data_IF_877766245750
#
_entry.id   IF_877766245750
#
_cell.length_a   1.000
_cell.length_b   1.000
_cell.length_c   1.000
_cell.angle_alpha   90.00
_cell.angle_beta   90.00
_cell.angle_gamma   90.00
#
_symmetry.space_group_name_H-M   'P 1'
#
loop_
_entity.id
_entity.type
_entity.pdbx_description
1 polymer ?
#
# COMPACT_ATOMS: atom_id res chain seq x y z
N UNK A 1 31.19 28.78 76.48
CA UNK A 1 31.49 30.13 75.98
C UNK A 1 32.04 29.92 74.76
N UNK A 2 31.91 30.44 73.52
CA UNK A 2 31.02 31.36 73.34
C UNK A 2 30.75 31.85 71.50
N UNK A 3 29.77 31.70 70.96
CA UNK A 3 29.22 31.76 69.43
C UNK A 3 29.49 30.63 68.58
N UNK A 4 28.32 30.12 67.76
CA UNK A 4 27.02 30.27 67.52
C UNK A 4 26.87 31.12 67.14
N UNK A 5 26.28 31.03 65.46
CA UNK A 5 25.36 31.55 64.57
C UNK A 5 26.91 32.58 63.41
N UNK A 6 26.99 32.07 62.42
CA UNK A 6 25.95 32.94 61.36
C UNK A 6 26.40 31.48 60.30
N UNK A 7 25.03 30.49 59.78
CA UNK A 7 23.77 30.61 59.30
C UNK A 7 24.22 31.89 57.71
N UNK A 8 24.72 31.70 56.82
CA UNK A 8 24.54 31.86 55.24
C UNK A 8 24.42 30.60 54.59
N UNK A 9 22.61 30.14 54.56
CA UNK A 9 22.02 29.90 53.92
C UNK A 9 22.58 30.26 52.89
N UNK A 10 22.97 29.40 51.89
CA UNK A 10 23.01 29.75 50.14
C UNK A 10 22.43 29.25 49.99
N UNK A 11 21.30 29.22 49.64
CA UNK A 11 20.32 29.01 49.09
C UNK A 11 20.74 28.58 47.40
N UNK A 12 20.85 27.50 47.25
CA UNK A 12 20.78 26.77 45.54
C UNK A 12 19.57 26.99 45.70
N UNK A 13 19.29 28.42 44.44
CA UNK A 13 18.35 28.51 43.54
C UNK A 13 17.94 27.12 42.71
N UNK A 14 16.81 26.36 43.25
CA UNK A 14 16.43 24.89 42.56
C UNK A 14 16.45 26.23 40.78
N UNK A 15 16.64 25.61 39.58
CA UNK A 15 16.91 25.74 38.34
C UNK A 15 15.20 25.57 38.06
N UNK A 16 14.97 26.83 38.27
CA UNK A 16 13.12 26.97 37.73
C UNK A 16 13.00 26.80 36.08
N UNK A 17 12.10 25.54 36.39
CA UNK A 17 11.91 24.49 34.96
C UNK A 17 11.66 25.30 33.77
N UNK A 18 12.56 26.16 32.90
CA UNK A 18 12.29 26.31 31.57
C UNK A 18 11.57 25.55 30.75
N UNK A 19 11.53 24.66 30.86
CA UNK A 19 10.51 23.55 30.40
C UNK A 19 9.03 23.65 30.44
N UNK A 20 8.91 23.82 31.58
CA UNK A 20 7.03 23.63 32.83
C UNK A 20 7.15 24.69 31.74
N UNK A 21 7.97 25.85 32.08
CA UNK A 21 6.81 27.68 31.59
C UNK A 21 7.04 27.48 30.05
N UNK A 22 7.46 27.04 29.13
CA UNK A 22 7.04 27.02 27.65
C UNK A 22 6.47 26.16 26.92
N UNK A 23 5.97 24.88 28.10
CA UNK A 23 4.54 24.08 27.77
C UNK A 23 3.42 25.33 28.23
N UNK A 24 3.29 26.07 29.12
CA UNK A 24 2.39 27.18 29.36
C UNK A 24 1.96 27.92 28.31
N UNK A 25 3.13 28.28 26.95
CA UNK A 25 2.51 29.62 25.87
C UNK A 25 2.13 28.61 24.62
N UNK A 26 2.05 27.77 24.67
CA UNK A 26 2.03 26.71 23.41
C UNK A 26 0.61 25.92 24.41
N UNK A 27 -0.42 26.21 23.66
CA UNK A 27 -1.72 26.11 24.90
C UNK A 27 -1.66 24.67 24.48
N UNK A 28 -1.87 24.13 25.57
CA UNK A 28 -2.59 22.61 26.32
C UNK A 28 -3.77 22.71 25.50
N UNK A 29 -3.67 21.89 24.84
CA UNK A 29 -5.62 22.05 23.66
C UNK A 29 -5.81 20.01 24.45
N UNK A 30 -4.65 19.58 25.43
CA UNK A 30 -5.27 18.34 25.65
C UNK A 30 -4.38 18.16 27.09
N UNK A 31 -5.42 17.84 27.93
CA UNK A 31 -4.99 17.86 29.23
C UNK A 31 -4.23 16.15 28.99
N UNK A 32 -2.49 16.12 29.74
CA UNK A 32 -2.21 14.81 29.29
C UNK A 32 -2.30 13.67 30.39
N UNK A 33 -3.44 14.13 31.69
CA UNK A 33 -4.23 13.42 32.50
C UNK A 33 -5.17 12.57 32.31
N UNK A 34 -5.74 12.67 30.90
CA UNK A 34 -7.05 11.96 30.37
C UNK A 34 -6.52 11.01 29.41
N UNK A 35 -5.22 11.30 28.79
CA UNK A 35 -4.81 10.43 27.75
C UNK A 35 -3.95 9.39 27.85
N UNK A 36 -4.89 7.92 27.14
CA UNK A 36 -4.09 6.87 27.49
C UNK A 36 -3.24 6.78 26.56
N UNK A 37 -2.00 6.67 26.53
CA UNK A 37 -0.75 5.92 25.87
C UNK A 37 -1.26 4.80 24.62
N UNK A 38 -2.23 3.59 25.60
CA UNK A 38 -2.76 2.62 24.56
C UNK A 38 -3.17 3.40 23.70
N UNK A 39 -4.30 4.47 23.74
CA UNK A 39 -5.28 4.40 22.84
C UNK A 39 -4.50 5.81 21.55
N UNK A 40 -3.71 6.30 21.76
CA UNK A 40 -2.44 6.97 20.80
C UNK A 40 -2.11 5.76 20.09
N UNK A 41 -1.31 4.63 20.25
CA UNK A 41 -1.19 3.90 19.97
C UNK A 41 -1.67 3.22 18.98
N UNK A 42 -2.89 2.82 19.74
CA UNK A 42 -4.06 2.27 18.98
C UNK A 42 -4.32 3.03 17.26
N UNK A 43 -4.65 4.56 17.50
CA UNK A 43 -4.90 5.41 16.68
C UNK A 43 -3.79 4.95 15.93
N UNK A 44 -2.45 5.40 16.14
CA UNK A 44 -1.61 5.07 14.75
C UNK A 44 -1.34 4.32 14.42
N UNK A 45 -1.36 2.67 14.64
CA UNK A 45 -1.61 1.87 14.51
C UNK A 45 -3.02 1.48 13.09
N UNK A 46 -3.76 2.17 13.74
CA UNK A 46 -5.18 1.84 12.55
C UNK A 46 -4.75 2.88 11.55
N UNK A 47 -4.20 4.28 11.77
CA UNK A 47 -4.00 4.83 10.99
C UNK A 47 -3.22 4.50 9.57
N UNK A 48 -2.09 3.84 10.23
CA UNK A 48 -0.91 3.11 9.09
C UNK A 48 -1.36 2.11 8.73
N UNK A 49 -2.39 1.21 8.87
CA UNK A 49 -3.22 -0.17 8.48
C UNK A 49 -4.47 0.62 7.39
N UNK A 50 -4.74 1.49 7.85
CA UNK A 50 -5.46 1.84 6.88
C UNK A 50 -4.88 2.85 5.80
N UNK A 51 -3.77 3.21 5.63
CA UNK A 51 -2.82 3.75 4.93
C UNK A 51 -2.63 2.73 3.78
N UNK A 52 -2.18 2.05 4.06
CA UNK A 52 -1.97 0.51 3.92
C UNK A 52 -3.42 0.26 2.83
N UNK A 53 -4.64 -0.01 3.58
CA UNK A 53 -5.65 0.07 3.11
C UNK A 53 -5.64 0.71 1.52
N UNK A 54 -5.51 2.14 1.69
CA UNK A 54 -5.59 3.03 1.08
C UNK A 54 -5.23 3.05 -0.04
N UNK A 55 -3.62 2.21 -0.19
CA UNK A 55 -2.95 2.05 -1.58
C UNK A 55 -3.30 1.07 -2.27
N UNK A 56 -3.98 0.11 -1.46
CA UNK A 56 -4.62 -1.17 -1.99
C UNK A 56 -5.76 -0.92 -2.97
N UNK A 57 -6.84 -0.40 -2.19
CA UNK A 57 -8.21 -0.12 -2.57
C UNK A 57 -8.04 1.87 -2.52
N UNK A 58 -7.41 2.46 -3.43
CA UNK A 58 -6.99 3.52 -4.24
C UNK A 58 -8.44 4.38 -4.59
N UNK A 59 -9.36 5.31 -4.21
CA UNK A 59 -9.91 5.72 -4.97
C UNK A 59 -11.72 5.83 -4.19
N UNK A 60 -11.36 5.11 -3.49
CA UNK A 60 -12.11 5.23 -2.52
C UNK A 60 -12.85 6.35 -1.49
N UNK A 61 -11.40 7.27 -1.22
CA UNK A 61 -11.53 8.56 -0.63
C UNK A 61 -11.70 8.01 1.09
N UNK A 62 -12.50 6.99 1.18
CA UNK A 62 -12.41 6.93 3.08
C UNK A 62 -11.56 6.74 3.57
N UNK A 63 -10.60 5.55 3.03
CA UNK A 63 -9.71 4.72 3.97
C UNK A 63 -8.17 5.97 3.90
N UNK A 64 -8.05 6.84 2.82
CA UNK A 64 -7.33 7.96 2.67
C UNK A 64 -7.29 8.85 4.19
N UNK A 65 -8.45 9.51 3.93
CA UNK A 65 -8.87 10.49 5.13
C UNK A 65 -8.87 9.95 6.61
N UNK A 66 -9.63 8.96 6.20
CA UNK A 66 -9.36 8.51 8.11
C UNK A 66 -8.09 8.29 8.30
N UNK A 67 -6.81 7.51 7.21
CA UNK A 67 -5.71 6.99 7.79
C UNK A 67 -4.78 8.82 7.79
N UNK A 68 -5.25 10.07 7.24
CA UNK A 68 -4.81 10.92 7.45
C UNK A 68 -5.38 11.56 8.71
N UNK A 69 -6.11 11.42 9.30
CA UNK A 69 -6.82 12.02 10.11
C UNK A 69 -6.02 11.18 11.71
N UNK A 70 -6.00 10.05 11.35
CA UNK A 70 -5.40 9.44 12.46
C UNK A 70 -4.34 9.45 12.96
N UNK A 71 -3.14 9.08 12.27
CA UNK A 71 -1.64 9.43 11.78
C UNK A 71 -1.78 11.22 12.44
N UNK A 72 -2.54 11.85 11.73
CA UNK A 72 -2.28 13.27 12.20
C UNK A 72 -2.04 13.59 13.57
N UNK A 73 -4.06 13.19 13.91
CA UNK A 73 -3.91 13.47 15.56
C UNK A 73 -2.98 12.53 16.31
N UNK A 74 -2.70 11.40 16.21
CA UNK A 74 -1.77 10.79 16.78
C UNK A 74 -0.41 11.56 17.34
N UNK A 75 0.15 11.70 15.97
CA UNK A 75 1.34 12.20 15.81
C UNK A 75 1.44 13.97 16.43
N UNK A 76 0.27 14.47 16.47
CA UNK A 76 0.26 16.04 17.35
C UNK A 76 0.19 15.19 18.69
N UNK A 77 0.03 13.99 19.49
CA UNK A 77 -0.32 14.11 20.61
C UNK A 77 0.87 13.36 20.80
N UNK A 78 1.65 12.87 20.26
CA UNK A 78 2.62 11.94 20.53
C UNK A 78 3.90 13.25 20.82
N UNK A 79 3.67 14.32 20.01
CA UNK A 79 4.75 15.45 20.12
C UNK A 79 4.46 16.10 21.51
N UNK A 80 3.29 16.05 22.31
CA UNK A 80 2.94 16.28 23.99
C UNK A 80 3.77 15.24 24.81
N UNK A 81 3.94 14.20 24.49
CA UNK A 81 4.58 12.69 25.19
C UNK A 81 6.21 12.71 24.84
N UNK A 82 6.38 11.88 26.23
CA UNK A 82 8.25 12.27 26.04
C UNK A 82 8.00 10.94 24.78
N UNK A 83 7.49 10.73 24.04
CA UNK A 83 7.60 10.06 22.76
C UNK A 83 9.49 9.74 22.26
N UNK A 84 9.90 8.47 21.68
CA UNK A 84 10.46 7.83 21.02
C UNK A 84 10.19 7.78 19.69
N UNK A 85 10.93 9.32 19.04
CA UNK A 85 10.71 9.38 17.61
C UNK A 85 11.53 8.29 16.92
N UNK A 86 12.59 7.82 16.98
CA UNK A 86 13.46 6.38 16.38
C UNK A 86 12.01 5.29 16.02
N UNK A 87 11.23 5.27 17.40
CA UNK A 87 10.76 4.18 17.25
C UNK A 87 9.65 4.23 16.09
N UNK A 88 9.10 5.37 16.27
CA UNK A 88 7.48 5.88 14.98
C UNK A 88 8.36 6.10 13.54
N UNK A 89 9.97 6.19 13.44
CA UNK A 89 10.55 6.24 12.18
C UNK A 89 10.46 4.60 11.53
N UNK A 90 10.72 4.01 12.89
CA UNK A 90 10.98 2.53 12.82
C UNK A 90 9.69 1.78 12.05
N UNK A 91 8.74 2.41 13.26
CA UNK A 91 7.09 1.75 12.75
C UNK A 91 6.72 2.14 10.98
N UNK A 92 7.14 3.13 10.50
CA UNK A 92 6.74 3.86 9.30
C UNK A 92 7.63 3.28 8.53
N UNK A 93 8.53 2.95 8.37
CA UNK A 93 9.65 1.74 7.53
C UNK A 93 9.10 -0.01 7.52
N UNK A 94 8.78 0.00 8.95
CA UNK A 94 8.15 -1.50 9.34
C UNK A 94 6.78 -1.43 8.08
N UNK A 95 5.75 -0.24 8.29
CA UNK A 95 4.49 -0.32 7.48
C UNK A 95 4.80 -0.48 6.29
N UNK A 96 5.72 0.30 5.41
CA UNK A 96 6.64 1.24 3.91
C UNK A 96 6.63 -0.38 3.54
N UNK A 97 7.15 -1.62 3.99
CA UNK A 97 7.43 -2.63 3.36
C UNK A 97 6.51 -3.40 3.32
N UNK A 98 5.19 -3.15 3.35
CA UNK A 98 3.89 -3.80 3.21
C UNK A 98 3.28 -2.99 2.13
N UNK A 99 3.92 -1.82 1.62
CA UNK A 99 3.31 -1.13 0.77
C UNK A 99 4.42 -1.25 -0.59
N UNK A 100 5.23 -2.09 -0.35
CA UNK A 100 6.55 -2.37 -2.09
C UNK A 100 6.44 -3.84 -1.74
N UNK A 101 5.69 -4.35 -1.26
CA UNK A 101 5.37 -5.92 -1.24
C UNK A 101 4.86 -6.46 -2.60
N UNK A 102 3.25 -6.09 -3.29
CA UNK A 102 3.00 -6.30 -4.47
C UNK A 102 3.85 -5.85 -5.69
N UNK A 103 4.68 -4.90 -5.29
CA UNK A 103 5.72 -4.20 -6.86
C UNK A 103 7.24 -5.52 -6.55
N UNK A 104 7.49 -6.35 -6.14
CA UNK A 104 7.96 -7.20 -5.76
C UNK A 104 8.11 -8.61 -6.07
N UNK A 105 8.99 -9.27 -6.54
CA UNK A 105 8.85 -10.69 -6.49
C UNK A 105 7.76 -11.41 -5.31
N UNK A 106 7.66 -12.59 -6.03
CA UNK A 106 7.06 -13.41 -4.36
C UNK A 106 8.42 -13.66 -3.28
N UNK A 107 9.66 -13.91 -3.97
CA UNK A 107 10.92 -14.06 -3.15
C UNK A 107 10.64 -13.12 -1.76
N UNK A 108 10.61 -12.18 -2.48
CA UNK A 108 10.38 -10.81 -1.39
C UNK A 108 9.58 -10.22 -0.63
N UNK A 109 8.41 -11.07 -1.21
CA UNK A 109 7.08 -11.21 -0.24
C UNK A 109 7.34 -11.54 1.42
N UNK A 110 8.34 -12.28 1.60
CA UNK A 110 8.83 -12.12 3.44
C UNK A 110 9.49 -11.27 4.02
N UNK A 111 9.70 -10.28 3.19
CA UNK A 111 10.36 -8.87 3.66
C UNK A 111 9.09 -7.94 4.39
N UNK A 112 7.97 -8.32 4.56
CA UNK A 112 6.41 -8.07 4.80
C UNK A 112 6.59 -8.87 6.31
N UNK A 113 7.18 -9.89 6.58
CA UNK A 113 6.53 -10.14 8.21
C UNK A 113 8.19 -9.46 8.70
N UNK A 114 9.58 -8.65 8.12
CA UNK A 114 10.43 -8.45 8.62
C UNK A 114 9.10 -6.91 9.40
N UNK A 115 8.58 -6.07 8.53
CA UNK A 115 8.10 -5.00 8.89
C UNK A 115 6.89 -5.88 10.38
N UNK A 116 6.54 -6.77 10.75
CA UNK A 116 5.13 -6.97 11.76
C UNK A 116 6.90 -6.34 12.96
N UNK A 117 8.34 -7.05 12.81
CA UNK A 117 9.22 -7.32 13.62
C UNK A 117 9.15 -5.95 14.07
N UNK A 118 9.50 -5.05 13.00
CA UNK A 118 9.66 -3.55 13.36
C UNK A 118 8.70 -2.70 13.66
N UNK A 119 7.41 -3.24 13.72
CA UNK A 119 5.64 -2.68 14.52
C UNK A 119 6.42 -3.35 15.36
N UNK A 120 6.37 -4.18 16.14
CA UNK A 120 6.75 -4.69 17.45
C UNK A 120 7.64 -4.24 18.41
N UNK A 121 9.14 -3.99 17.54
CA UNK A 121 10.27 -3.46 18.34
C UNK A 121 10.04 -1.90 18.56
N UNK A 122 9.17 -1.42 17.43
CA UNK A 122 8.61 0.14 17.73
C UNK A 122 7.60 0.74 18.62
N UNK A 123 7.01 -0.72 18.84
CA UNK A 123 5.34 -0.49 19.48
C UNK A 123 6.06 -0.22 21.25
N UNK A 124 7.09 -1.09 21.76
CA UNK A 124 8.02 -1.35 22.61
C UNK A 124 8.77 -0.37 23.28
N UNK A 125 9.30 0.45 22.06
CA UNK A 125 10.25 1.40 22.67
C UNK A 125 9.51 2.79 22.53
N UNK A 126 8.30 2.95 22.05
CA UNK A 126 7.18 4.40 21.51
C UNK A 126 7.60 5.59 22.18
N UNK A 127 7.64 5.31 23.96
CA UNK A 127 7.62 6.19 24.63
C UNK A 127 8.73 5.81 25.58
N UNK A 128 9.40 7.03 26.13
CA UNK A 128 10.64 6.85 26.76
C UNK A 128 10.09 7.88 28.25
N UNK A 129 10.82 6.59 29.20
CA UNK A 129 10.62 7.15 30.66
C UNK A 129 9.57 6.23 31.25
N UNK A 130 8.97 6.40 32.23
CA UNK A 130 7.72 5.55 32.80
C UNK A 130 6.38 5.48 32.41
N UNK A 131 5.96 5.89 31.27
CA UNK A 131 5.16 6.06 30.34
C UNK A 131 5.26 4.66 29.61
N UNK A 132 4.77 3.59 29.48
CA UNK A 132 4.57 2.66 27.92
C UNK A 132 3.43 1.90 27.73
N UNK A 133 3.39 1.03 26.60
CA UNK A 133 2.22 0.92 25.61
C UNK A 133 2.47 -0.47 26.17
N UNK A 134 1.45 -0.93 27.01
CA UNK A 134 0.91 -2.54 27.64
C UNK A 134 0.95 -3.08 26.88
N UNK A 135 1.68 -4.34 26.98
CA UNK A 135 1.75 -5.58 26.27
C UNK A 135 0.64 -6.35 25.74
N UNK A 136 -0.22 -5.88 26.77
CA UNK A 136 -1.43 -6.46 26.34
C UNK A 136 -2.78 -5.81 25.16
N UNK A 137 -1.85 -4.53 25.07
CA UNK A 137 -2.85 -3.48 23.24
C UNK A 137 -1.65 -4.23 22.33
N UNK A 138 -0.25 -4.47 22.40
CA UNK A 138 0.71 -4.80 21.43
C UNK A 138 0.36 -5.68 20.62
N UNK A 139 0.37 -7.00 21.91
CA UNK A 139 0.15 -8.15 21.08
C UNK A 139 -0.84 -8.66 20.20
N UNK A 140 -2.24 -8.08 20.80
CA UNK A 140 -3.19 -8.43 19.86
C UNK A 140 -3.30 -7.57 18.82
N UNK A 141 -2.62 -5.84 18.50
CA UNK A 141 -2.70 -5.09 17.66
C UNK A 141 -1.44 -5.71 16.61
N UNK A 142 -0.34 -6.60 16.56
CA UNK A 142 0.72 -7.25 16.07
C UNK A 142 -0.26 -8.65 15.33
N UNK A 143 -1.41 -9.19 16.12
CA UNK A 143 -1.76 -10.52 15.80
C UNK A 143 -2.79 -9.96 14.92
N UNK A 144 -3.52 -8.72 15.30
CA UNK A 144 -4.12 -8.54 13.74
C UNK A 144 -3.92 -8.03 12.70
N UNK A 145 -2.74 -6.71 13.19
CA UNK A 145 -1.79 -6.83 11.75
C UNK A 145 -1.08 -7.98 10.81
N UNK A 146 -0.70 -9.12 11.73
CA UNK A 146 -0.45 -10.03 10.83
C UNK A 146 -1.86 -10.75 10.39
N UNK A 147 -2.85 -11.23 10.57
CA UNK A 147 -3.90 -11.89 10.44
C UNK A 147 -4.67 -10.95 9.07
N UNK A 148 -4.54 -9.54 9.44
CA UNK A 148 -4.99 -8.75 8.17
C UNK A 148 -4.12 -8.51 6.80
N UNK A 149 -2.74 -8.78 6.94
CA UNK A 149 -2.06 -9.11 6.04
C UNK A 149 -2.27 -10.64 5.15
N UNK A 150 -2.08 -11.70 6.39
CA UNK A 150 -2.45 -12.76 5.29
C UNK A 150 -3.72 -13.11 5.08
N UNK A 151 -4.54 -12.25 5.34
CA UNK A 151 -6.64 -12.91 4.85
C UNK A 151 -7.11 -11.84 4.15
N UNK A 152 -6.93 -10.34 4.37
CA UNK A 152 -6.99 -9.40 3.51
C UNK A 152 -6.40 -9.37 2.35
N UNK A 153 -4.99 -9.05 2.53
CA UNK A 153 -4.12 -8.45 1.53
C UNK A 153 -3.52 -9.24 0.60
N UNK A 154 -3.13 -10.66 1.01
CA UNK A 154 -2.79 -11.52 0.06
C UNK A 154 -3.43 -11.89 -0.75
N UNK A 155 -4.60 -12.72 -0.61
CA UNK A 155 -5.56 -13.19 -1.79
C UNK A 155 -5.94 -11.62 -2.42
N UNK A 156 -6.08 -10.36 -2.01
CA UNK A 156 -6.50 -9.40 -2.91
C UNK A 156 -5.67 -8.66 -3.69
N UNK A 157 -4.23 -9.36 -3.57
CA UNK A 157 -3.35 -8.62 -4.29
C UNK A 157 -2.74 -9.99 -5.82
N UNK A 158 -3.40 -11.46 -4.80
CA UNK A 158 -3.52 -12.44 -5.82
C UNK A 158 -4.35 -12.23 -7.28
N UNK A 159 -5.50 -11.87 -6.86
CA UNK A 159 -6.52 -11.47 -7.63
C UNK A 159 -6.23 -10.62 -8.51
N UNK A 160 -6.09 -9.12 -8.16
CA UNK A 160 -5.49 -8.35 -9.37
C UNK A 160 -3.91 -8.50 -9.63
N UNK A 161 -3.31 -9.33 -9.49
CA UNK A 161 -1.86 -9.74 -10.35
C UNK A 161 -2.74 -10.97 -11.27
N UNK A 162 -3.98 -11.85 -11.36
CA UNK A 162 -4.26 -12.89 -11.92
C UNK A 162 -5.25 -11.77 -13.00
N UNK A 163 -6.28 -11.29 -12.51
CA UNK A 163 -6.88 -10.42 -13.39
C UNK A 163 -6.19 -9.67 -14.71
N UNK A 164 -5.12 -9.26 -13.97
CA UNK A 164 -4.01 -8.10 -15.54
C UNK A 164 -3.59 -9.48 -15.93
N UNK A 165 -3.66 -10.80 -15.47
CA UNK A 165 -2.90 -11.74 -16.84
C UNK A 165 -4.25 -12.56 -17.60
N UNK A 166 -5.53 -12.49 -17.05
CA UNK A 166 -6.67 -13.24 -17.80
C UNK A 166 -7.31 -11.86 -18.61
N UNK A 167 -7.28 -10.43 -18.21
CA UNK A 167 -7.67 -9.64 -19.08
C UNK A 167 -7.12 -9.31 -20.36
N UNK A 168 -5.48 -9.57 -20.11
CA UNK A 168 -4.76 -9.62 -21.51
C UNK A 168 -4.67 -10.90 -22.72
N UNK A 169 -4.56 -12.16 -22.08
CA UNK A 169 -4.27 -13.57 -23.01
C UNK A 169 -5.35 -13.94 -23.45
N UNK A 170 -6.52 -13.45 -23.22
CA UNK A 170 -7.51 -14.90 -23.62
C UNK A 170 -8.85 -14.27 -23.95
N UNK A 171 -8.73 -12.96 -24.12
CA UNK A 171 -10.13 -12.35 -25.17
C UNK A 171 -9.89 -12.48 -26.47
N UNK A 172 -8.36 -12.71 -26.82
CA UNK A 172 -8.19 -12.85 -28.60
C UNK A 172 -8.03 -13.85 -28.54
N UNK A 173 -7.67 -14.98 -28.24
CA UNK A 173 -7.97 -16.34 -28.36
C UNK A 173 -9.13 -17.01 -29.00
N UNK A 174 -9.09 -17.47 -30.53
CA UNK A 174 -10.21 -17.82 -31.42
C UNK A 174 -11.10 -16.84 -31.78
N UNK A 175 -10.31 -15.78 -31.69
CA UNK A 175 -11.58 -14.54 -32.30
C UNK A 175 -10.99 -14.44 -34.01
N UNK A 176 -11.86 -13.58 -34.74
CA UNK A 176 -12.00 -13.54 -35.53
C UNK A 176 -11.55 -12.00 -36.09
N UNK A 177 -10.19 -11.77 -37.26
CA UNK A 177 -10.50 -10.30 -37.25
C UNK A 177 -10.13 -10.25 -38.54
N UNK A 178 -9.44 -8.77 -39.62
CA UNK A 178 -9.21 -8.59 -40.73
C UNK A 178 -7.78 -8.03 -40.80
N UNK A 179 -7.13 -8.21 -41.73
CA UNK A 179 -5.96 -7.87 -42.17
C UNK A 179 -5.75 -6.30 -42.64
N UNK A 180 -5.42 -5.57 -41.52
CA UNK A 180 -5.74 -4.26 -41.91
C UNK A 180 -4.03 -3.65 -42.89
N UNK A 181 -3.21 -4.25 -42.36
CA UNK A 181 -1.66 -4.39 -43.50
C UNK A 181 -1.19 -5.33 -43.56
N UNK A 182 -1.00 -5.81 -44.69
CA UNK A 182 0.33 -7.05 -45.11
C UNK A 182 0.74 -7.65 -43.97
N UNK A 183 0.59 -8.57 -44.03
CA UNK A 183 1.50 -9.40 -43.12
C UNK A 183 2.59 -10.31 -43.97
N UNK A 184 3.93 -9.79 -43.75
CA UNK A 184 5.05 -11.07 -44.48
C UNK A 184 5.99 -10.83 -43.94
N UNK A 185 6.28 -11.34 -42.89
CA UNK A 185 5.60 -12.16 -41.84
C UNK A 185 4.97 -11.76 -40.34
N UNK A 186 5.27 -10.06 -40.73
CA UNK A 186 4.71 -9.65 -39.87
C UNK A 186 3.93 -8.19 -40.37
N UNK A 187 2.57 -8.29 -39.56
CA UNK A 187 2.17 -6.84 -40.08
C UNK A 187 0.78 -6.63 -39.11
N UNK A 188 -0.13 -6.15 -39.31
CA UNK A 188 -1.43 -5.79 -38.48
C UNK A 188 -2.72 -6.21 -38.99
N UNK A 189 -3.81 -6.58 -37.85
CA UNK A 189 -5.04 -6.96 -37.81
C UNK A 189 -6.09 -6.05 -36.99
N UNK A 190 -6.76 -5.93 -37.67
CA UNK A 190 -8.32 -5.93 -36.69
C UNK A 190 -9.16 -6.76 -36.15
N UNK A 191 -8.92 -6.60 -34.10
CA UNK A 191 -9.40 -7.69 -33.94
C UNK A 191 -10.02 -7.18 -32.76
N UNK A 192 -11.94 -7.42 -32.59
CA UNK A 192 -12.46 -6.97 -31.36
C UNK A 192 -12.51 -5.10 -30.90
N UNK A 193 -12.38 -4.74 -32.60
CA UNK A 193 -12.68 -3.60 -32.09
C UNK A 193 -10.93 -2.57 -32.44
N UNK A 194 -9.95 -3.58 -31.88
CA UNK A 194 -8.85 -3.43 -31.92
C UNK A 194 -7.51 -3.43 -32.74
N UNK A 195 -6.73 -2.77 -32.95
CA UNK A 195 -5.92 -2.70 -34.01
C UNK A 195 -4.30 -3.95 -33.16
N UNK A 196 -3.92 -4.51 -33.78
CA UNK A 196 -2.95 -5.50 -33.00
C UNK A 196 -1.74 -6.06 -34.05
N UNK A 197 -0.43 -6.03 -33.35
CA UNK A 197 0.70 -6.58 -34.24
C UNK A 197 0.10 -8.45 -34.71
N UNK A 198 0.25 -8.77 -35.52
CA UNK A 198 0.06 -9.83 -36.22
C UNK A 198 1.55 -10.32 -36.69
N UNK A 199 1.44 -11.94 -36.96
CA UNK A 199 2.47 -12.73 -37.23
C UNK A 199 1.61 -13.56 -37.74
N UNK A 200 2.23 -14.20 -39.22
CA UNK A 200 1.68 -15.64 -39.72
C UNK A 200 2.99 -16.63 -40.47
N UNK A 201 2.29 -17.62 -40.87
CA UNK A 201 3.65 -18.04 -41.57
C UNK A 201 3.79 -18.17 -43.07
N UNK A 202 2.05 -18.06 -43.47
CA UNK A 202 1.98 -17.83 -44.82
C UNK A 202 1.87 -16.23 -45.04
N UNK A 203 2.54 -15.69 -46.20
CA UNK A 203 2.18 -14.38 -46.58
C UNK A 203 0.26 -14.57 -46.39
N UNK A 204 -0.18 -12.70 -45.95
CA UNK A 204 -1.79 -12.54 -46.07
C UNK A 204 -1.71 -11.12 -46.31
N UNK A 205 -2.23 -11.17 -47.00
CA UNK A 205 -2.86 -9.57 -47.98
C UNK A 205 -3.81 -8.97 -47.05
N UNK A 206 -4.05 -7.67 -47.59
CA UNK A 206 -5.02 -6.27 -46.71
C UNK A 206 -5.91 -7.07 -47.21
N UNK A 207 -6.95 -7.30 -46.12
CA UNK A 207 -8.91 -7.59 -45.74
C UNK A 207 -8.90 -8.99 -45.80
N UNK A 208 -8.09 -9.68 -45.91
CA UNK A 208 -8.30 -11.36 -45.52
C UNK A 208 -8.33 -11.74 -43.85
N UNK A 209 -9.38 -12.34 -43.71
CA UNK A 209 -10.64 -12.90 -42.85
C UNK A 209 -9.00 -13.73 -42.20
N UNK A 210 -8.68 -13.35 -40.76
CA UNK A 210 -7.61 -13.93 -40.08
C UNK A 210 -8.70 -14.78 -38.84
N UNK A 211 -8.34 -15.97 -37.96
CA UNK A 211 -8.39 -16.21 -36.89
C UNK A 211 -7.33 -16.13 -36.28
N UNK A 212 -6.89 -15.79 -34.54
CA UNK A 212 -6.22 -16.16 -33.14
C UNK A 212 -5.90 -17.28 -33.01
N UNK A 213 -4.78 -17.55 -33.30
CA UNK A 213 -4.27 -19.52 -32.99
C UNK A 213 -4.24 -19.60 -31.41
N UNK A 214 -2.60 -18.00 -31.73
CA UNK A 214 -2.21 -18.01 -30.28
C UNK A 214 -1.93 -16.42 -30.03
N UNK A 215 -1.69 -16.46 -28.66
CA UNK A 215 -1.21 -14.47 -28.72
C UNK A 215 0.18 -14.91 -27.51
N UNK A 216 1.21 -13.91 -27.99
CA UNK A 216 2.61 -13.36 -27.57
C UNK A 216 2.75 -12.49 -27.32
N UNK A 217 2.26 -11.68 -25.95
CA UNK A 217 2.38 -11.09 -25.37
C UNK A 217 1.19 -9.56 -26.45
N UNK A 218 1.88 -8.66 -26.89
CA UNK A 218 1.00 -7.76 -27.50
C UNK A 218 0.94 -8.34 -29.49
N UNK A 219 1.78 -9.59 -29.88
CA UNK A 219 1.70 -10.04 -30.98
C UNK A 219 0.74 -11.08 -30.81
N UNK A 220 0.13 -11.39 -32.04
CA UNK A 220 -0.94 -11.97 -32.00
C UNK A 220 -0.56 -13.37 -33.53
N UNK A 221 -0.28 -14.88 -32.99
CA UNK A 221 -0.12 -15.51 -34.12
C UNK A 221 -1.62 -15.57 -34.95
N UNK A 222 -1.62 -15.89 -35.66
CA UNK A 222 -2.93 -15.72 -36.76
C UNK A 222 -2.97 -16.92 -37.51
N UNK A 223 -3.75 -17.07 -38.73
CA UNK A 223 -4.19 -18.20 -39.72
C UNK A 223 -5.43 -17.87 -40.67
N UNK A 224 -5.22 -18.02 -42.00
CA UNK A 224 -6.19 -18.07 -42.54
C UNK A 224 -7.49 -18.28 -42.22
N UNK A 225 -8.65 -17.89 -42.38
CA UNK A 225 -9.51 -18.31 -42.18
C UNK A 225 -9.98 -19.92 -43.07
N UNK A 226 -10.84 -20.89 -42.83
CA UNK A 226 -11.19 -21.80 -43.75
C UNK A 226 -12.48 -21.88 -43.39
N UNK A 227 -13.25 -20.69 -44.30
CA UNK A 227 -14.65 -21.35 -44.71
C UNK A 227 -15.01 -19.25 -44.97
N UNK A 228 -15.39 -19.52 -46.00
CA UNK A 228 -15.78 -17.83 -46.39
C UNK A 228 -17.27 -18.13 -46.08
N UNK A 229 -18.21 -18.92 -45.55
CA UNK A 229 -19.49 -18.96 -45.32
C UNK A 229 -20.08 -18.55 -44.03
N UNK A 230 -19.34 -18.08 -42.79
CA UNK A 230 -19.19 -17.71 -41.48
C UNK A 230 -19.60 -16.23 -41.93
N UNK A 231 -19.39 -15.66 -42.73
CA UNK A 231 -18.45 -14.30 -43.14
C UNK A 231 -19.99 -13.00 -43.35
N UNK A 232 -21.16 -14.60 -43.81
CA UNK A 232 -22.81 -13.71 -44.13
C UNK A 232 -23.35 -13.37 -42.42
N UNK A 233 -23.09 -13.98 -41.56
CA UNK A 233 -23.60 -14.00 -40.29
C UNK A 233 -22.63 -13.09 -39.44
N UNK A 234 -21.84 -12.48 -39.88
CA UNK A 234 -21.30 -11.54 -38.55
C UNK A 234 -20.88 -10.33 -39.50
N UNK A 235 -21.54 -9.86 -40.66
CA UNK A 235 -21.57 -9.03 -40.96
C UNK A 235 -22.85 -8.38 -41.21
N UNK A 236 -23.93 -8.08 -40.00
CA UNK A 236 -24.77 -7.00 -39.15
C UNK A 236 -24.16 -6.05 -39.19
N UNK A 237 -23.43 -5.17 -39.91
CA UNK A 237 -22.72 -3.96 -40.03
C UNK A 237 -23.53 -2.84 -40.93
N UNK A 238 -24.39 -2.35 -40.27
CA UNK A 238 -25.49 -2.24 -41.22
C UNK A 238 -24.55 -0.41 -42.12
N UNK A 239 -25.06 -0.03 -43.33
CA UNK A 239 -24.96 1.36 -43.70
C UNK A 239 -24.19 2.34 -42.94
#
# INVERSE_FOLDING_TARGET
MLFAAIFVQTKRKQPYDREEKMRCCMGNFIDPALVDPNLIYLALIAGLWLGVTAVYMAGTGVPEILSIVLIGGSLLVLTQLPTNWLAVILMVIGFSGFLVAPFTSPRIGQFAEVGLVLQAVGSLMLFNGDIAVSPFVIVPSLLMAWAYHRFLLLPIMRSQREQSSFEREDQVLGAYGRVVNEIDPLGTVYVNGEQWSARSRDPLAVGTTVRVIRQKGLELEVEKAKNDELVAEANGWQE
#
